data_IF_985598865721
#
_entry.id   IF_985598865721
#
_cell.length_a   1.000
_cell.length_b   1.000
_cell.length_c   1.000
_cell.angle_alpha   90.00
_cell.angle_beta   90.00
_cell.angle_gamma   90.00
#
_symmetry.space_group_name_H-M   'P 1'
#
loop_
_entity.id
_entity.type
_entity.pdbx_description
1 polymer ?
#
# COMPACT_ATOMS: atom_id res chain seq x y z
N UNK A 1 -60.65 1.34 -33.75
CA UNK A 1 -60.56 2.41 -34.72
C UNK A 1 -59.34 3.10 -34.24
N UNK A 2 -58.04 2.46 -35.21
CA UNK A 2 -57.90 3.71 -36.34
C UNK A 2 -57.41 4.98 -35.85
N UNK A 3 -56.16 6.02 -36.03
CA UNK A 3 -55.22 5.17 -37.54
C UNK A 3 -53.71 5.88 -37.80
N UNK A 4 -52.83 5.55 -38.18
CA UNK A 4 -51.75 5.60 -39.20
C UNK A 4 -51.27 7.21 -38.82
N UNK A 5 -50.00 6.71 -39.14
CA UNK A 5 -49.11 6.80 -40.50
C UNK A 5 -48.87 8.41 -41.12
N UNK A 6 -47.26 9.09 -41.07
CA UNK A 6 -47.05 9.48 -42.33
C UNK A 6 -45.73 9.54 -42.25
N UNK A 7 -44.66 8.75 -42.34
CA UNK A 7 -44.34 8.83 -43.68
C UNK A 7 -43.45 10.06 -44.73
N UNK A 8 -42.22 10.35 -44.52
CA UNK A 8 -41.73 10.85 -45.77
C UNK A 8 -40.53 10.03 -46.07
N UNK A 9 -40.41 9.51 -47.09
CA UNK A 9 -39.21 9.31 -48.28
C UNK A 9 -38.81 10.20 -48.84
N UNK A 10 -37.41 10.41 -49.03
CA UNK A 10 -37.19 10.46 -50.00
C UNK A 10 -35.74 10.42 -50.78
N UNK A 11 -35.67 10.12 -51.39
CA UNK A 11 -34.39 8.97 -51.88
C UNK A 11 -33.45 9.83 -53.26
N UNK A 12 -31.85 9.34 -53.10
CA UNK A 12 -31.49 9.31 -54.24
C UNK A 12 -30.44 10.60 -54.58
N UNK A 13 -28.73 9.70 -54.34
CA UNK A 13 -27.94 9.96 -55.35
C UNK A 13 -26.45 9.18 -55.09
N UNK A 14 -26.41 8.29 -55.57
CA UNK A 14 -25.16 7.73 -56.01
C UNK A 14 -24.73 7.99 -57.33
N UNK A 15 -23.10 8.49 -57.49
CA UNK A 15 -22.43 8.56 -58.77
C UNK A 15 -20.84 8.18 -58.46
N UNK A 16 -20.71 6.52 -58.73
CA UNK A 16 -19.54 5.78 -59.46
C UNK A 16 -19.06 6.22 -60.38
N UNK A 17 -17.80 6.73 -60.90
CA UNK A 17 -17.49 6.60 -62.21
C UNK A 17 -15.89 7.37 -61.97
N UNK A 18 -15.09 6.78 -62.58
CA UNK A 18 -13.83 6.48 -63.37
C UNK A 18 -12.95 5.85 -63.31
N UNK A 19 -13.09 4.70 -64.04
CA UNK A 19 -11.92 3.46 -64.28
C UNK A 19 -11.15 3.64 -65.58
N UNK A 20 -9.27 3.12 -65.47
CA UNK A 20 -9.07 2.83 -67.20
C UNK A 20 -8.73 3.74 -68.12
N UNK A 21 -8.06 4.72 -68.61
CA UNK A 21 -7.07 4.40 -69.53
C UNK A 21 -5.61 4.87 -69.86
N UNK A 22 -4.79 4.41 -70.58
CA UNK A 22 -3.71 3.65 -70.71
C UNK A 22 -2.80 3.81 -71.68
N UNK A 23 -1.34 3.40 -71.52
CA UNK A 23 -0.35 3.78 -72.31
C UNK A 23 0.28 4.41 -73.12
N UNK A 24 2.01 5.05 -73.43
CA UNK A 24 2.85 3.81 -73.41
C UNK A 24 3.96 4.84 -74.06
N UNK A 25 5.23 4.19 -73.46
CA UNK A 25 6.39 4.62 -74.46
C UNK A 25 7.16 5.66 -73.76
N UNK A 26 8.49 5.03 -73.23
CA UNK A 26 9.46 4.02 -73.97
C UNK A 26 10.38 3.14 -73.25
N UNK A 27 11.26 1.88 -73.59
CA UNK A 27 12.18 0.86 -72.92
C UNK A 27 13.51 1.58 -72.17
N UNK A 28 14.21 0.77 -71.61
CA UNK A 28 15.33 0.23 -71.57
C UNK A 28 15.76 -1.41 -71.19
N UNK A 29 16.08 -2.59 -72.17
CA UNK A 29 16.07 -3.70 -71.55
C UNK A 29 17.28 -4.13 -71.19
N UNK A 30 17.88 -3.42 -70.58
CA UNK A 30 19.69 -3.85 -69.67
C UNK A 30 19.52 -4.80 -68.63
N UNK A 31 18.40 -4.50 -67.73
CA UNK A 31 18.28 -5.18 -66.55
C UNK A 31 18.07 -6.65 -65.95
N UNK A 32 17.62 -7.42 -67.31
CA UNK A 32 16.95 -8.75 -66.98
C UNK A 32 18.14 -10.00 -67.43
N UNK A 33 19.18 -9.99 -67.33
CA UNK A 33 20.00 -10.85 -68.05
C UNK A 33 21.43 -10.43 -67.23
N UNK A 34 21.27 -11.27 -65.81
CA UNK A 34 22.80 -11.01 -64.73
C UNK A 34 24.27 -11.97 -65.69
N UNK A 35 24.65 -11.40 -66.62
CA UNK A 35 26.03 -12.22 -67.08
C UNK A 35 26.90 -10.62 -67.19
N UNK A 36 27.93 -10.52 -66.56
CA UNK A 36 28.95 -9.46 -67.01
C UNK A 36 30.39 -10.39 -67.72
N UNK A 37 30.22 -10.01 -68.55
CA UNK A 37 31.56 -9.88 -69.86
C UNK A 37 32.26 -9.72 -69.06
N UNK A 38 33.66 -10.95 -69.20
CA UNK A 38 34.71 -10.57 -68.26
C UNK A 38 35.74 -10.41 -69.45
N UNK A 39 36.75 -8.94 -69.49
CA UNK A 39 37.25 -8.61 -70.76
C UNK A 39 38.81 -9.81 -70.74
N UNK A 40 39.71 -9.65 -71.74
CA UNK A 40 40.25 -10.52 -72.03
C UNK A 40 41.74 -9.87 -71.70
N UNK A 41 41.90 -10.08 -70.32
CA UNK A 41 43.62 -9.26 -70.04
C UNK A 41 43.88 -10.76 -69.07
N UNK A 42 43.03 -11.47 -68.69
CA UNK A 42 43.93 -12.21 -67.44
C UNK A 42 43.67 -14.32 -67.94
N UNK A 43 43.47 -14.27 -69.50
CA UNK A 43 44.42 -15.57 -70.07
C UNK A 43 45.94 -15.29 -70.28
N UNK A 44 46.81 -14.35 -70.44
CA UNK A 44 48.39 -14.53 -70.10
C UNK A 44 48.95 -14.60 -68.90
N UNK A 45 48.21 -14.81 -67.87
CA UNK A 45 49.14 -15.05 -66.58
C UNK A 45 49.35 -16.22 -66.04
N UNK A 46 48.57 -17.39 -66.93
CA UNK A 46 48.10 -18.84 -66.89
C UNK A 46 49.22 -19.96 -67.37
N UNK A 47 50.24 -19.40 -68.06
CA UNK A 47 50.98 -19.99 -69.22
C UNK A 47 52.67 -20.12 -68.48
N UNK A 48 53.17 -19.17 -67.23
CA UNK A 48 54.44 -19.34 -66.80
C UNK A 48 54.63 -20.01 -65.91
N UNK A 49 53.81 -21.69 -65.86
CA UNK A 49 54.14 -22.65 -64.71
C UNK A 49 54.87 -23.79 -65.10
N UNK A 50 54.95 -24.04 -66.48
CA UNK A 50 55.97 -25.37 -66.74
C UNK A 50 57.79 -24.96 -66.85
N UNK A 51 58.18 -25.14 -66.14
CA UNK A 51 59.97 -25.24 -65.60
C UNK A 51 60.18 -25.98 -65.31
N UNK A 52 60.83 -27.21 -65.32
CA UNK A 52 60.72 -28.18 -65.02
C UNK A 52 62.81 -27.99 -63.79
N UNK A 53 62.91 -27.96 -62.94
CA UNK A 53 64.32 -28.02 -62.26
C UNK A 53 64.82 -29.38 -62.17
N UNK A 54 65.51 -30.03 -62.73
CA UNK A 54 67.12 -31.14 -62.88
C UNK A 54 67.83 -31.00 -61.45
N UNK A 55 67.29 -32.57 -61.20
CA UNK A 55 67.92 -33.31 -60.07
C UNK A 55 68.08 -33.00 -58.66
N UNK A 56 67.18 -34.11 -57.91
CA UNK A 56 67.32 -34.41 -56.54
C UNK A 56 68.20 -35.20 -56.12
N UNK A 57 68.84 -34.97 -55.26
CA UNK A 57 70.11 -35.54 -54.63
C UNK A 57 69.59 -36.34 -53.77
N UNK A 58 69.36 -37.71 -52.97
CA UNK A 58 69.11 -38.17 -51.39
C UNK A 58 69.92 -37.92 -50.83
N UNK A 59 69.01 -37.64 -49.54
CA UNK A 59 69.47 -36.85 -47.95
C UNK A 59 69.83 -38.56 -47.64
N UNK A 60 70.73 -38.27 -46.86
CA UNK A 60 71.29 -39.61 -46.23
C UNK A 60 71.33 -39.18 -44.79
N UNK A 61 70.81 -40.20 -43.72
CA UNK A 61 71.24 -39.49 -42.35
C UNK A 61 72.04 -39.48 -42.30
N UNK A 62 73.15 -39.42 -42.33
CA UNK A 62 74.47 -39.02 -42.39
C UNK A 62 74.67 -37.61 -42.16
N UNK A 63 74.42 -37.07 -43.66
CA UNK A 63 74.40 -35.97 -44.59
C UNK A 63 73.83 -35.11 -43.09
N UNK A 64 71.93 -35.31 -43.01
CA UNK A 64 71.87 -34.63 -41.69
C UNK A 64 72.42 -34.19 -40.52
N UNK A 65 72.98 -35.51 -39.80
CA UNK A 65 73.62 -35.37 -38.53
C UNK A 65 75.25 -34.63 -38.54
N UNK A 66 75.43 -35.16 -40.22
CA UNK A 66 77.13 -33.21 -40.21
C UNK A 66 76.31 -32.53 -40.83
N UNK A 67 75.50 -31.98 -40.96
CA UNK A 67 75.15 -30.46 -40.84
C UNK A 67 75.09 -29.96 -39.97
N UNK A 68 73.73 -30.78 -38.75
CA UNK A 68 73.83 -30.05 -37.82
C UNK A 68 74.77 -30.18 -36.29
N UNK A 69 75.87 -30.98 -36.59
CA UNK A 69 77.22 -31.10 -35.90
C UNK A 69 78.25 -29.74 -36.38
N UNK A 70 77.65 -29.53 -37.91
CA UNK A 70 78.32 -28.54 -38.42
C UNK A 70 78.44 -26.77 -38.48
N UNK A 71 76.49 -26.51 -38.41
CA UNK A 71 75.72 -25.27 -38.50
C UNK A 71 75.41 -25.10 -36.96
N UNK A 72 75.74 -26.53 -35.53
CA UNK A 72 74.92 -25.87 -34.44
C UNK A 72 76.28 -26.14 -32.90
N UNK A 73 77.41 -26.67 -33.21
CA UNK A 73 78.36 -27.01 -32.32
C UNK A 73 77.69 -27.09 -30.80
N UNK A 74 77.04 -28.28 -30.78
CA UNK A 74 75.79 -28.30 -29.36
C UNK A 74 76.58 -28.66 -28.43
N UNK A 75 77.18 -27.39 -27.77
CA UNK A 75 77.90 -27.62 -26.47
C UNK A 75 77.24 -28.94 -25.37
N UNK A 76 78.15 -29.60 -24.48
CA UNK A 76 77.97 -30.93 -23.77
C UNK A 76 76.51 -30.83 -22.30
N UNK A 77 77.10 -29.30 -22.66
CA UNK A 77 75.59 -28.50 -21.41
C UNK A 77 74.34 -28.55 -22.25
N UNK A 78 74.18 -28.63 -23.56
CA UNK A 78 72.46 -28.71 -24.00
C UNK A 78 72.32 -29.68 -24.43
N UNK A 79 73.07 -30.75 -24.60
CA UNK A 79 72.46 -32.40 -24.50
C UNK A 79 72.16 -33.14 -23.25
N UNK A 80 72.74 -32.39 -21.92
CA UNK A 80 72.41 -32.87 -20.52
C UNK A 80 71.01 -32.00 -20.24
N UNK A 81 71.09 -30.65 -20.68
CA UNK A 81 69.85 -29.85 -20.75
C UNK A 81 68.72 -30.36 -21.38
N UNK A 82 69.05 -31.37 -22.68
CA UNK A 82 67.90 -31.65 -23.32
C UNK A 82 67.03 -33.02 -22.72
N UNK A 83 68.69 -34.08 -22.08
CA UNK A 83 68.15 -34.95 -21.52
C UNK A 83 67.32 -34.81 -19.64
N UNK A 84 67.63 -33.81 -19.54
CA UNK A 84 67.04 -33.65 -18.19
C UNK A 84 65.20 -32.57 -18.36
N UNK A 85 65.20 -32.02 -19.93
CA UNK A 85 63.91 -31.91 -20.22
C UNK A 85 63.47 -32.94 -20.71
N UNK A 86 63.81 -33.95 -20.99
CA UNK A 86 63.10 -35.62 -21.56
C UNK A 86 62.43 -36.07 -20.27
N UNK A 87 63.10 -36.10 -18.94
CA UNK A 87 62.87 -36.58 -17.55
C UNK A 87 61.93 -36.08 -16.79
N UNK A 88 61.19 -34.82 -17.37
CA UNK A 88 59.54 -34.08 -17.12
C UNK A 88 58.89 -34.31 -17.95
N UNK A 89 58.29 -35.61 -17.57
CA UNK A 89 57.16 -35.92 -18.70
C UNK A 89 55.92 -34.96 -19.20
N UNK A 90 55.60 -35.11 -20.17
CA UNK A 90 54.26 -34.18 -20.60
C UNK A 90 52.81 -34.34 -19.54
N UNK A 91 52.90 -36.02 -19.04
CA UNK A 91 51.59 -36.44 -17.80
C UNK A 91 51.87 -35.14 -16.93
N UNK A 92 53.09 -34.63 -16.06
CA UNK A 92 53.04 -33.93 -14.97
C UNK A 92 52.08 -32.55 -15.21
N UNK A 93 53.05 -32.07 -16.14
CA UNK A 93 52.31 -30.34 -16.71
C UNK A 93 50.83 -30.39 -17.17
N UNK A 94 50.40 -31.70 -17.47
CA UNK A 94 48.78 -32.19 -18.14
C UNK A 94 48.56 -32.28 -17.05
N UNK A 95 48.30 -33.15 -15.90
CA UNK A 95 47.69 -33.31 -14.58
C UNK A 95 47.97 -32.00 -13.95
N UNK A 96 48.67 -31.00 -13.89
CA UNK A 96 48.81 -29.60 -13.37
C UNK A 96 47.29 -28.97 -13.90
N UNK A 97 47.47 -28.80 -14.99
CA UNK A 97 46.45 -28.05 -15.78
C UNK A 97 44.84 -28.46 -15.82
N UNK A 98 45.03 -29.93 -15.36
CA UNK A 98 43.76 -30.39 -15.87
C UNK A 98 43.99 -29.92 -14.22
N UNK A 99 43.84 -29.84 -13.04
CA UNK A 99 43.41 -29.88 -11.48
C UNK A 99 43.26 -28.52 -11.24
N UNK A 100 44.10 -27.30 -11.77
CA UNK A 100 43.86 -25.87 -11.98
C UNK A 100 42.99 -25.77 -12.94
N UNK A 101 42.74 -26.16 -13.57
CA UNK A 101 41.15 -26.14 -14.58
C UNK A 101 40.08 -26.28 -13.69
N UNK A 102 40.11 -27.67 -13.11
CA UNK A 102 38.86 -28.42 -12.22
C UNK A 102 38.73 -27.52 -11.00
N UNK A 103 39.84 -26.97 -10.11
CA UNK A 103 39.57 -26.15 -9.12
C UNK A 103 39.21 -24.92 -9.30
N UNK A 104 39.57 -24.12 -10.50
CA UNK A 104 38.70 -22.93 -11.10
C UNK A 104 37.53 -23.21 -11.77
N UNK A 105 37.00 -24.25 -11.96
CA UNK A 105 35.54 -24.72 -12.47
C UNK A 105 34.57 -25.31 -11.34
N UNK A 106 35.45 -25.37 -9.93
CA UNK A 106 34.58 -26.16 -8.49
C UNK A 106 34.47 -24.82 -7.58
N UNK A 107 35.47 -23.73 -8.09
CA UNK A 107 35.22 -22.67 -7.32
C UNK A 107 33.94 -21.87 -7.88
N UNK A 108 33.77 -21.63 -9.25
CA UNK A 108 32.93 -20.95 -9.62
C UNK A 108 31.66 -21.84 -9.50
N UNK A 109 31.70 -22.87 -9.66
CA UNK A 109 30.29 -23.33 -8.96
C UNK A 109 29.71 -23.45 -7.97
N UNK A 110 30.68 -23.08 -6.71
CA UNK A 110 30.39 -23.16 -5.25
C UNK A 110 29.95 -21.79 -5.19
N UNK A 111 30.07 -20.37 -5.70
CA UNK A 111 29.84 -19.58 -5.93
C UNK A 111 28.47 -19.42 -6.26
N UNK A 112 28.28 -19.74 -7.23
CA UNK A 112 27.08 -19.92 -8.12
C UNK A 112 26.12 -20.41 -6.79
N UNK A 113 25.67 -21.40 -6.66
CA UNK A 113 25.39 -22.22 -5.81
C UNK A 113 25.24 -21.73 -4.47
N UNK A 114 26.37 -20.65 -3.74
CA UNK A 114 25.98 -19.58 -2.83
C UNK A 114 25.30 -18.82 -2.85
N UNK A 115 25.38 -18.29 -3.96
CA UNK A 115 24.30 -16.83 -4.61
C UNK A 115 22.96 -17.18 -4.68
N UNK A 116 22.65 -18.51 -5.27
CA UNK A 116 21.55 -19.17 -5.48
C UNK A 116 20.65 -19.52 -3.95
N UNK A 117 21.66 -19.51 -3.35
CA UNK A 117 21.20 -20.02 -1.89
C UNK A 117 20.61 -18.68 -1.13
N UNK A 118 21.61 -17.95 -0.96
CA UNK A 118 21.68 -16.26 -1.25
C UNK A 118 20.11 -15.85 -1.58
N UNK A 119 19.87 -15.80 -3.16
CA UNK A 119 18.99 -15.47 -3.17
C UNK A 119 17.24 -16.25 -2.76
N UNK A 120 17.23 -17.53 -2.58
CA UNK A 120 16.37 -18.07 -2.01
C UNK A 120 16.06 -18.07 -0.53
N UNK A 121 17.20 -17.60 0.22
CA UNK A 121 17.05 -16.62 1.66
C UNK A 121 16.37 -15.79 1.51
N UNK A 122 17.10 -14.62 0.42
CA UNK A 122 16.45 -13.15 0.56
C UNK A 122 14.96 -13.32 -0.09
N UNK A 123 14.32 -14.38 -0.95
CA UNK A 123 12.90 -14.22 -1.51
C UNK A 123 12.08 -15.11 -0.54
N UNK A 124 12.62 -16.30 0.27
CA UNK A 124 12.00 -16.57 1.41
C UNK A 124 11.78 -15.53 2.31
N UNK A 125 12.85 -14.88 2.65
CA UNK A 125 12.68 -13.75 4.25
C UNK A 125 11.67 -12.65 3.86
N UNK A 126 11.56 -12.29 2.24
CA UNK A 126 10.60 -11.48 1.58
C UNK A 126 9.23 -11.89 1.51
N UNK A 127 8.99 -13.27 1.22
CA UNK A 127 7.73 -13.45 0.86
C UNK A 127 7.06 -14.15 2.64
N UNK A 128 8.05 -14.00 3.66
CA UNK A 128 7.43 -14.17 4.84
C UNK A 128 7.00 -13.08 5.40
N UNK A 129 8.42 -11.94 5.00
CA UNK A 129 7.75 -10.74 5.15
C UNK A 129 6.08 -10.09 4.62
N UNK A 130 6.27 -9.92 3.01
CA UNK A 130 4.73 -10.05 2.48
C UNK A 130 3.61 -10.62 3.52
N UNK A 131 3.77 -11.99 4.02
CA UNK A 131 2.45 -13.01 3.89
C UNK A 131 2.23 -12.51 5.64
N UNK A 132 3.82 -12.13 6.40
CA UNK A 132 3.08 -11.65 7.89
C UNK A 132 2.61 -10.01 7.67
N UNK A 133 2.99 -9.49 6.81
CA UNK A 133 1.99 -8.18 6.47
C UNK A 133 0.84 -7.91 5.99
N UNK A 134 0.13 -9.04 5.49
CA UNK A 134 -1.21 -9.07 5.13
C UNK A 134 -2.43 -8.92 6.35
N UNK A 135 -2.01 -8.00 7.68
CA UNK A 135 -3.05 -7.57 8.55
C UNK A 135 -3.32 -6.38 8.27
N UNK A 136 -2.60 -5.74 7.48
CA UNK A 136 -3.07 -3.90 7.52
C UNK A 136 -3.49 -4.02 6.01
N UNK A 137 -4.95 -4.18 5.70
CA UNK A 137 -5.48 -3.67 4.78
C UNK A 137 -5.48 -2.17 5.55
N UNK A 138 -5.09 -1.22 4.29
CA UNK A 138 -5.28 -0.29 4.51
C UNK A 138 -6.82 0.28 3.71
N UNK A 139 -7.52 0.05 5.07
CA UNK A 139 -8.98 0.80 5.29
C UNK A 139 -8.88 2.33 4.41
N UNK A 140 -10.00 3.15 3.36
CA UNK A 140 -9.61 4.06 3.61
C UNK A 140 -9.73 4.76 5.05
N UNK A 141 -8.99 5.17 5.69
CA UNK A 141 -9.33 5.91 7.31
C UNK A 141 -10.11 7.10 6.66
N UNK A 142 -11.44 6.87 6.81
CA UNK A 142 -12.96 8.25 6.85
C UNK A 142 -11.60 8.71 8.01
N UNK A 143 -11.22 10.22 7.96
CA UNK A 143 -10.56 10.72 9.32
C UNK A 143 -11.86 11.50 9.18
N UNK A 144 -13.10 11.23 10.32
CA UNK A 144 -13.67 12.04 11.12
C UNK A 144 -13.67 13.38 11.88
N UNK A 145 -14.02 14.26 10.93
CA UNK A 145 -13.36 15.43 11.78
C UNK A 145 -14.24 15.77 12.71
N UNK A 146 -13.17 16.04 14.13
CA UNK A 146 -13.84 15.80 15.38
C UNK A 146 -14.62 17.16 15.60
N UNK A 147 -15.47 17.60 16.39
CA UNK A 147 -15.92 19.19 16.25
C UNK A 147 -15.10 19.94 17.06
N UNK A 148 -13.92 19.64 17.66
CA UNK A 148 -13.14 20.39 18.45
C UNK A 148 -11.18 19.21 18.25
N UNK A 149 -10.48 20.64 18.79
CA UNK A 149 -9.24 19.96 18.33
C UNK A 149 -9.04 19.49 20.21
N UNK A 150 -8.19 17.88 19.83
CA UNK A 150 -8.08 17.37 21.11
C UNK A 150 -6.38 16.85 21.47
N UNK A 151 -5.95 16.67 22.40
CA UNK A 151 -4.64 16.30 22.96
C UNK A 151 -4.10 14.98 22.51
N UNK A 152 -5.23 14.53 22.97
CA UNK A 152 -5.20 12.80 23.33
C UNK A 152 -6.39 12.07 22.60
N UNK A 153 -6.10 10.89 21.39
CA UNK A 153 -6.80 9.74 21.35
C UNK A 153 -6.77 8.47 21.82
N UNK A 154 -7.59 7.93 22.12
CA UNK A 154 -7.80 6.44 22.78
C UNK A 154 -8.94 5.71 21.95
N UNK A 155 -8.84 5.13 21.20
CA UNK A 155 -9.17 3.73 20.42
C UNK A 155 -9.76 2.91 21.37
N UNK A 156 -11.06 2.85 21.30
CA UNK A 156 -12.00 1.72 21.91
C UNK A 156 -12.65 0.90 20.76
N UNK A 157 -12.22 -0.37 20.43
CA UNK A 157 -12.75 -1.42 19.64
C UNK A 157 -13.95 -1.66 20.47
N UNK A 158 -15.19 -1.61 19.57
CA UNK A 158 -16.17 -2.08 19.98
C UNK A 158 -16.52 -3.73 19.03
N UNK A 159 -16.53 -4.93 20.15
CA UNK A 159 -16.61 -5.69 19.64
C UNK A 159 -18.09 -6.48 18.78
N UNK A 160 -17.81 -7.60 17.74
CA UNK A 160 -18.73 -8.08 16.95
C UNK A 160 -20.19 -7.77 17.02
N UNK A 161 -20.46 -8.46 18.77
CA UNK A 161 -21.73 -8.32 19.27
C UNK A 161 -21.29 -7.64 20.75
N UNK A 162 -21.46 -6.27 20.59
CA UNK A 162 -21.37 -5.77 21.57
C UNK A 162 -22.59 -5.71 22.25
N UNK A 163 -22.24 -5.32 23.63
CA UNK A 163 -23.49 -5.66 24.66
C UNK A 163 -23.55 -3.87 25.61
N UNK A 164 -24.86 -3.32 25.71
CA UNK A 164 -24.47 -2.37 26.85
C UNK A 164 -23.46 -2.50 27.61
N UNK A 165 -23.56 -3.29 28.54
CA UNK A 165 -22.78 -3.25 29.46
C UNK A 165 -20.94 -3.59 28.86
N UNK A 166 -20.70 -4.23 28.02
CA UNK A 166 -19.50 -4.04 27.68
C UNK A 166 -18.81 -2.74 27.00
N UNK A 167 -20.10 -2.03 26.35
CA UNK A 167 -19.68 -0.62 25.92
C UNK A 167 -19.21 0.46 27.01
N UNK A 168 -20.35 0.51 28.14
CA UNK A 168 -20.24 1.52 29.19
C UNK A 168 -18.74 0.82 29.81
N UNK A 169 -18.79 -0.22 30.28
CA UNK A 169 -17.43 -0.39 30.75
C UNK A 169 -15.78 -0.27 29.97
N UNK A 170 -15.80 -0.49 29.05
CA UNK A 170 -14.61 0.07 28.31
C UNK A 170 -15.01 1.46 27.70
N UNK A 171 -15.69 2.12 27.65
CA UNK A 171 -15.81 3.87 27.57
C UNK A 171 -15.51 4.19 29.25
N UNK A 172 -15.56 3.39 30.13
CA UNK A 172 -15.48 3.95 31.37
C UNK A 172 -14.42 3.92 32.03
N UNK A 173 -13.59 2.34 30.75
CA UNK A 173 -12.11 2.46 31.11
C UNK A 173 -11.14 2.98 30.53
N UNK A 174 -11.63 3.73 29.22
CA UNK A 174 -10.68 4.40 28.84
C UNK A 174 -10.97 6.27 29.77
N UNK A 175 -11.85 6.45 30.09
CA UNK A 175 -12.05 7.56 30.85
C UNK A 175 -10.76 7.53 32.00
N UNK A 176 -10.93 6.30 32.51
CA UNK A 176 -10.16 6.01 33.63
C UNK A 176 -8.57 6.03 33.67
N UNK A 177 -8.17 6.00 32.47
CA UNK A 177 -6.95 5.82 31.95
C UNK A 177 -6.79 7.05 31.35
N UNK A 178 -7.75 7.98 30.93
CA UNK A 178 -6.91 9.32 31.22
C UNK A 178 -6.45 10.06 32.17
N UNK A 179 -6.49 9.67 33.33
CA UNK A 179 -6.05 10.15 33.92
C UNK A 179 -4.67 11.23 34.39
N UNK A 180 -3.24 10.40 33.36
CA UNK A 180 -2.23 11.00 33.40
C UNK A 180 -1.81 12.53 33.24
N UNK A 181 -2.57 13.13 32.43
CA UNK A 181 -2.69 14.32 31.96
C UNK A 181 -3.77 15.56 32.50
N UNK A 182 -4.29 15.81 33.47
CA UNK A 182 -5.04 16.72 34.35
C UNK A 182 -5.64 17.92 33.56
N UNK A 183 -4.62 18.12 32.65
CA UNK A 183 -5.29 19.66 31.40
C UNK A 183 -5.59 19.05 29.96
N UNK A 184 -5.57 17.58 29.32
CA UNK A 184 -5.53 16.90 28.30
C UNK A 184 -6.94 16.87 28.19
N UNK A 185 -7.82 17.32 27.21
CA UNK A 185 -8.66 16.41 26.63
C UNK A 185 -8.49 15.08 25.91
N UNK A 186 -9.31 14.12 25.81
CA UNK A 186 -8.84 12.85 25.30
C UNK A 186 -10.28 12.54 24.68
N UNK A 187 -9.54 12.43 23.20
CA UNK A 187 -11.11 11.80 22.69
C UNK A 187 -10.88 9.95 22.50
N UNK A 188 -12.64 9.51 23.00
CA UNK A 188 -12.42 8.11 22.75
C UNK A 188 -12.85 8.10 21.55
N UNK A 189 -12.19 7.40 20.73
CA UNK A 189 -12.80 7.04 19.40
C UNK A 189 -13.04 5.49 19.46
N UNK A 190 -14.94 5.41 19.46
CA UNK A 190 -15.16 4.14 19.25
C UNK A 190 -15.04 3.63 17.80
N UNK A 191 -14.00 2.10 17.63
CA UNK A 191 -14.50 1.75 16.24
C UNK A 191 -14.70 0.11 16.10
N UNK A 192 -15.85 -0.02 15.01
CA UNK A 192 -16.40 -1.20 14.31
C UNK A 192 -15.36 -1.94 13.74
N UNK A 193 -15.31 -3.69 13.39
CA UNK A 193 -15.04 -4.14 12.49
C UNK A 193 -15.94 -4.26 11.63
N UNK A 194 -15.86 -3.47 10.64
CA UNK A 194 -16.72 -3.59 9.35
C UNK A 194 -16.24 -4.38 8.33
N UNK A 195 -16.62 -4.84 7.09
CA UNK A 195 -16.26 -5.89 6.13
C UNK A 195 -15.31 -5.13 5.25
N UNK A 196 -15.17 -3.69 5.44
CA UNK A 196 -13.68 -3.40 4.61
C UNK A 196 -12.47 -2.93 5.79
N UNK A 197 -12.77 -3.30 6.99
CA UNK A 197 -11.86 -3.01 7.70
C UNK A 197 -12.38 -1.81 8.97
N UNK A 198 -11.46 -1.37 9.50
CA UNK A 198 -12.29 -0.51 11.47
C UNK A 198 -12.89 0.67 10.54
N UNK A 199 -13.74 0.75 10.40
CA UNK A 199 -15.31 2.01 10.74
C UNK A 199 -15.50 2.89 12.03
N UNK A 200 -15.92 4.03 12.03
CA UNK A 200 -15.95 4.93 13.56
C UNK A 200 -17.32 4.36 13.88
N UNK A 201 -17.62 4.26 15.05
CA UNK A 201 -19.02 4.06 15.34
C UNK A 201 -20.04 4.90 15.14
N UNK A 202 -21.10 4.68 14.11
CA UNK A 202 -22.24 5.75 13.76
C UNK A 202 -22.98 6.15 15.10
N UNK A 203 -23.57 7.08 15.42
CA UNK A 203 -24.95 7.80 16.24
C UNK A 203 -25.83 6.85 16.26
N UNK A 204 -26.15 6.16 15.44
CA UNK A 204 -27.41 5.25 15.46
C UNK A 204 -27.26 4.10 15.84
N UNK A 205 -26.13 3.74 15.79
CA UNK A 205 -25.60 2.46 15.86
C UNK A 205 -24.67 2.36 17.62
N UNK A 206 -24.30 3.52 17.86
CA UNK A 206 -24.33 4.14 19.65
C UNK A 206 -25.53 3.90 20.53
N UNK A 207 -26.33 4.34 20.34
CA UNK A 207 -27.53 4.21 20.89
C UNK A 207 -28.42 3.20 20.84
N UNK A 208 -28.35 2.50 19.93
CA UNK A 208 -28.80 0.89 19.85
C UNK A 208 -28.18 0.08 20.17
N UNK A 209 -27.06 0.10 20.82
CA UNK A 209 -26.12 -0.67 21.14
C UNK A 209 -25.91 -0.54 23.31
N UNK A 210 -26.29 0.77 23.45
CA UNK A 210 -26.85 1.33 24.49
C UNK A 210 -28.28 0.61 24.86
N UNK A 211 -29.34 0.61 23.63
CA UNK A 211 -30.63 0.10 24.07
C UNK A 211 -31.39 1.27 24.72
N UNK A 212 -30.91 2.56 23.93
CA UNK A 212 -31.85 3.80 24.66
C UNK A 212 -32.98 3.84 24.25
N UNK A 213 -34.00 4.82 24.95
CA UNK A 213 -35.02 5.34 24.72
C UNK A 213 -34.88 6.57 24.22
N UNK A 214 -34.07 7.12 23.57
CA UNK A 214 -33.78 8.17 22.62
C UNK A 214 -34.76 8.03 21.73
N UNK A 215 -35.54 9.75 21.52
CA UNK A 215 -36.53 9.61 19.91
C UNK A 215 -35.63 9.60 18.92
N UNK A 216 -36.83 9.18 17.96
CA UNK A 216 -36.18 8.63 16.61
C UNK A 216 -35.89 9.92 16.29
N UNK A 217 -36.73 10.87 16.36
CA UNK A 217 -36.56 12.16 15.49
C UNK A 217 -35.41 12.78 15.80
N UNK A 218 -34.83 12.73 17.61
CA UNK A 218 -33.16 12.97 17.72
C UNK A 218 -32.10 12.40 16.52
N UNK A 219 -32.16 10.79 16.98
CA UNK A 219 -31.30 9.91 16.30
C UNK A 219 -31.30 10.66 14.36
N UNK A 220 -32.25 11.17 14.13
CA UNK A 220 -32.53 11.54 12.41
C UNK A 220 -32.27 12.86 12.17
N UNK A 221 -32.12 13.71 14.06
CA UNK A 221 -31.55 15.38 13.37
C UNK A 221 -30.48 15.76 14.25
N UNK A 222 -29.48 14.20 14.20
CA UNK A 222 -27.82 14.16 14.43
C UNK A 222 -27.21 14.14 13.44
N UNK A 223 -26.04 13.99 13.18
CA UNK A 223 -24.62 13.62 12.15
C UNK A 223 -24.70 11.97 12.75
N UNK A 224 -24.62 11.53 11.50
CA UNK A 224 -23.51 10.08 11.67
C UNK A 224 -22.36 9.94 13.14
N UNK A 225 -21.93 10.86 13.13
CA UNK A 225 -20.27 11.38 13.73
C UNK A 225 -20.94 11.92 14.73
N UNK A 226 -20.37 11.75 16.38
CA UNK A 226 -20.24 11.49 17.17
C UNK A 226 -18.85 12.20 17.86
N UNK A 227 -18.57 12.64 19.31
CA UNK A 227 -17.50 13.11 19.93
C UNK A 227 -17.68 12.38 21.43
N UNK A 228 -17.62 11.39 21.60
CA UNK A 228 -17.04 11.03 22.97
C UNK A 228 -15.57 11.36 23.99
N UNK A 229 -15.84 11.81 25.07
CA UNK A 229 -14.01 12.53 25.98
C UNK A 229 -14.24 12.84 26.96
N UNK A 230 -13.17 12.39 27.36
CA UNK A 230 -12.92 12.68 29.12
C UNK A 230 -12.17 14.21 29.24
N UNK A 231 -12.78 15.18 29.96
CA UNK A 231 -11.40 16.38 30.26
C UNK A 231 -11.53 15.75 32.04
N UNK A 232 -9.84 15.84 32.74
CA UNK A 232 -10.00 15.84 33.94
C UNK A 232 -11.00 14.72 34.91
N UNK A 233 -10.81 13.30 33.91
CA UNK A 233 -11.61 12.50 34.17
C UNK A 233 -12.99 12.55 34.21
N UNK A 234 -13.35 13.74 34.09
CA UNK A 234 -14.96 13.74 33.64
C UNK A 234 -15.46 13.78 32.10
N UNK A 235 -16.25 12.48 32.15
CA UNK A 235 -16.58 12.55 30.46
C UNK A 235 -17.37 13.52 29.81
N UNK A 236 -17.13 14.09 28.60
CA UNK A 236 -18.15 14.48 27.88
C UNK A 236 -18.39 14.05 27.04
N UNK A 237 -19.83 14.41 26.12
CA UNK A 237 -20.34 14.03 24.25
C UNK A 237 -20.69 15.26 23.74
N UNK A 238 -20.07 15.10 22.71
CA UNK A 238 -20.39 16.46 21.23
C UNK A 238 -21.16 15.67 20.17
N UNK A 239 -22.21 16.09 19.97
CA UNK A 239 -23.43 15.55 19.13
C UNK A 239 -23.12 16.53 17.77
N UNK A 240 -23.17 16.98 16.58
CA UNK A 240 -23.13 17.40 15.52
C UNK A 240 -24.66 17.35 14.79
N UNK A 241 -25.47 18.52 15.29
CA UNK A 241 -27.04 18.35 14.77
C UNK A 241 -27.22 18.40 13.26
N UNK A 242 -28.05 17.73 12.66
CA UNK A 242 -28.52 18.26 10.84
C UNK A 242 -29.58 19.09 10.93
N UNK A 243 -30.53 19.16 11.91
CA UNK A 243 -32.02 19.87 12.26
C UNK A 243 -32.14 20.17 13.97
N UNK A 244 -31.63 21.38 13.62
CA UNK A 244 -31.62 22.19 15.03
C UNK A 244 -32.85 22.41 16.40
N UNK A 245 -33.88 22.75 15.35
CA UNK A 245 -35.38 22.99 15.94
C UNK A 245 -36.41 21.30 16.39
N UNK A 246 -35.54 19.88 15.20
CA UNK A 246 -36.36 18.95 15.98
C UNK A 246 -35.39 18.40 16.85
N UNK A 247 -33.61 18.66 16.89
CA UNK A 247 -32.89 18.21 18.04
C UNK A 247 -33.13 18.56 19.39
N UNK A 248 -33.44 20.43 19.54
CA UNK A 248 -33.98 20.46 20.50
C UNK A 248 -35.27 20.09 21.33
N UNK A 249 -36.46 19.97 20.13
CA UNK A 249 -37.29 19.85 21.04
C UNK A 249 -37.28 18.14 21.30
N UNK A 250 -36.90 17.49 20.57
CA UNK A 250 -36.33 15.85 21.18
C UNK A 250 -35.87 15.66 22.15
N UNK A 251 -34.75 16.64 22.61
CA UNK A 251 -33.84 16.40 23.88
C UNK A 251 -35.02 16.59 25.03
N UNK A 252 -35.92 17.47 24.92
CA UNK A 252 -36.64 17.64 26.06
C UNK A 252 -37.65 16.48 25.94
N UNK A 253 -38.18 16.07 24.99
CA UNK A 253 -38.97 14.51 25.29
C UNK A 253 -38.16 13.69 25.93
N UNK A 254 -36.40 13.71 25.57
CA UNK A 254 -35.41 12.73 25.98
C UNK A 254 -35.18 12.42 27.70
N UNK A 255 -35.44 13.64 28.31
CA UNK A 255 -35.12 14.26 29.53
C UNK A 255 -35.52 13.34 30.66
N UNK A 256 -36.63 13.00 30.32
CA UNK A 256 -37.10 11.79 31.28
C UNK A 256 -36.63 10.74 31.15
N UNK A 257 -35.94 9.78 30.07
CA UNK A 257 -35.19 9.10 30.03
C UNK A 257 -33.66 9.13 29.87
N UNK A 258 -33.20 10.13 29.95
CA UNK A 258 -31.86 10.21 29.85
C UNK A 258 -30.94 9.75 30.79
N UNK A 259 -31.29 9.74 31.97
CA UNK A 259 -30.36 9.03 33.14
C UNK A 259 -30.41 7.43 33.22
N UNK A 260 -31.50 6.48 32.81
CA UNK A 260 -31.23 5.62 32.73
C UNK A 260 -30.84 5.27 31.56
N UNK A 261 -31.23 5.92 30.13
CA UNK A 261 -30.56 5.80 29.10
C UNK A 261 -28.85 6.12 29.29
N UNK A 262 -28.13 7.04 29.83
CA UNK A 262 -27.17 7.17 29.11
C UNK A 262 -26.12 7.90 30.86
N UNK A 263 -27.09 7.75 31.84
CA UNK A 263 -26.39 7.72 33.08
C UNK A 263 -25.41 7.00 33.74
N UNK A 264 -24.93 5.73 33.20
CA UNK A 264 -24.17 4.70 33.23
C UNK A 264 -22.81 4.93 32.60
N UNK A 265 -22.92 5.83 31.52
CA UNK A 265 -21.44 6.55 31.01
C UNK A 265 -20.42 7.82 31.61
N UNK A 266 -21.90 8.55 32.39
CA UNK A 266 -21.18 9.88 32.76
C UNK A 266 -21.11 9.53 34.55
N UNK A 267 -22.19 9.14 35.09
CA UNK A 267 -22.39 8.95 36.74
C UNK A 267 -21.16 8.18 37.16
N UNK A 268 -19.93 8.38 38.05
CA UNK A 268 -19.35 7.82 39.00
C UNK A 268 -19.67 7.36 39.91
N UNK A 269 -21.00 7.84 40.37
CA UNK A 269 -21.81 7.31 41.80
C UNK A 269 -23.07 7.27 41.27
N UNK A 270 -23.19 5.91 41.90
CA UNK A 270 -24.75 5.64 41.97
C UNK A 270 -25.04 6.60 43.19
N UNK A 271 -25.93 7.85 42.77
CA UNK A 271 -26.18 8.66 43.85
C UNK A 271 -28.31 8.67 43.24
N UNK A 272 -28.68 7.98 44.50
CA UNK A 272 -30.61 8.13 43.77
C UNK A 272 -30.56 9.15 43.47
N UNK A 273 -31.89 9.28 42.81
CA UNK A 273 -32.95 10.37 42.33
C UNK A 273 -33.70 10.89 42.95
N UNK A 274 -33.32 11.90 43.77
CA UNK A 274 -35.15 12.23 43.85
C UNK A 274 -36.38 12.56 43.15
N UNK A 275 -35.90 13.33 41.93
CA UNK A 275 -36.59 14.15 40.91
C UNK A 275 -35.55 13.69 39.73
N UNK A 276 -36.89 13.30 38.63
CA UNK A 276 -35.96 13.11 37.84
C UNK A 276 -36.02 14.22 36.76
N UNK A 277 -36.04 15.66 37.12
CA UNK A 277 -36.40 16.83 36.06
C UNK A 277 -35.47 17.55 36.17
N UNK A 278 -35.40 18.15 34.87
CA UNK A 278 -34.02 19.11 34.35
C UNK A 278 -34.47 20.63 34.55
N UNK A 279 -33.82 21.20 35.65
CA UNK A 279 -33.76 22.54 35.74
C UNK A 279 -32.77 23.53 34.45
N UNK A 280 -33.44 24.87 34.16
CA UNK A 280 -33.04 25.66 33.66
C UNK A 280 -31.69 26.26 33.77
N UNK A 281 -30.39 26.33 33.72
CA UNK A 281 -29.38 27.05 34.00
C UNK A 281 -28.68 27.92 33.50
N UNK A 282 -28.11 29.30 33.27
CA UNK A 282 -27.35 30.30 32.68
C UNK A 282 -26.05 29.72 33.13
N UNK A 283 -25.29 29.01 32.35
CA UNK A 283 -23.86 28.54 32.69
C UNK A 283 -23.20 28.77 31.54
N UNK A 284 -21.42 29.62 31.98
CA UNK A 284 -21.07 30.01 30.69
C UNK A 284 -21.31 31.29 29.47
N UNK A 285 -22.69 31.61 29.83
CA UNK A 285 -23.35 32.68 29.03
C UNK A 285 -24.21 31.66 28.13
N UNK A 286 -24.28 30.48 28.28
CA UNK A 286 -24.92 29.86 27.52
C UNK A 286 -26.38 28.80 28.47
N UNK A 287 -27.74 28.95 27.92
CA UNK A 287 -29.03 28.31 28.56
C UNK A 287 -28.43 26.75 28.66
N UNK A 288 -28.43 25.90 29.73
CA UNK A 288 -28.12 25.00 29.82
C UNK A 288 -29.32 24.27 31.10
N UNK A 289 -29.46 22.79 30.53
CA UNK A 289 -30.31 22.07 31.13
C UNK A 289 -30.08 21.23 32.33
N UNK A 290 -30.27 20.90 33.11
CA UNK A 290 -29.16 20.37 34.76
C UNK A 290 -29.96 20.02 35.13
N UNK A 291 -29.83 18.31 35.75
CA UNK A 291 -29.95 17.29 36.50
C UNK A 291 -29.35 17.24 37.25
N UNK A 292 -30.03 16.98 38.79
CA UNK A 292 -29.51 17.27 39.96
C UNK A 292 -29.54 16.37 40.69
N UNK A 293 -28.98 15.29 41.46
CA UNK A 293 -29.09 14.70 42.60
C UNK A 293 -29.49 15.25 43.56
N UNK A 294 -30.17 14.44 44.73
CA UNK A 294 -30.82 14.96 46.24
C UNK A 294 -29.97 16.12 46.70
N UNK A 295 -28.45 15.77 46.73
CA UNK A 295 -27.87 16.22 47.28
C UNK A 295 -27.30 17.62 46.81
N UNK A 296 -27.59 18.12 45.62
CA UNK A 296 -27.61 19.47 44.85
C UNK A 296 -26.36 19.26 44.09
N UNK A 297 -25.39 18.12 43.62
CA UNK A 297 -25.23 17.79 43.16
C UNK A 297 -25.25 17.87 41.34
N UNK A 298 -24.55 17.92 40.39
CA UNK A 298 -24.61 17.78 38.87
C UNK A 298 -24.77 16.39 38.56
N UNK A 299 -25.82 15.72 38.73
CA UNK A 299 -25.44 14.51 37.43
C UNK A 299 -25.23 14.52 36.06
N UNK A 300 -26.33 15.29 34.86
CA UNK A 300 -25.81 15.53 33.89
C UNK A 300 -26.07 17.34 33.97
N UNK A 301 -25.42 17.37 32.62
CA UNK A 301 -26.06 18.71 32.08
C UNK A 301 -26.12 18.84 30.50
N UNK A 302 -26.64 19.31 29.60
CA UNK A 302 -26.66 19.69 28.37
C UNK A 302 -27.24 21.08 27.80
N UNK A 303 -26.34 21.31 26.85
CA UNK A 303 -26.53 22.89 26.00
C UNK A 303 -26.31 22.58 24.46
N UNK A 304 -27.02 23.64 24.04
CA UNK A 304 -26.80 23.39 22.43
C UNK A 304 -25.79 24.98 22.32
N UNK A 305 -24.38 25.31 22.60
CA UNK A 305 -23.42 26.54 22.02
C UNK A 305 -24.13 26.93 21.19
N UNK A 306 -24.66 26.12 19.97
CA UNK A 306 -25.08 26.82 18.49
C UNK A 306 -26.05 26.21 18.20
N UNK A 307 -26.60 26.51 16.86
CA UNK A 307 -27.33 25.44 15.91
C UNK A 307 -26.82 24.13 15.12
N UNK A 308 -25.63 23.61 15.36
CA UNK A 308 -24.95 22.95 14.91
C UNK A 308 -23.98 22.01 15.81
N UNK A 309 -23.97 22.65 17.20
CA UNK A 309 -23.51 21.28 18.31
C UNK A 309 -24.52 21.16 19.18
N UNK A 310 -24.59 20.16 19.74
CA UNK A 310 -24.83 19.53 21.21
C UNK A 310 -23.70 18.82 22.27
N UNK A 311 -23.83 19.67 23.75
CA UNK A 311 -22.82 19.22 24.24
C UNK A 311 -23.13 18.80 25.61
N UNK A 312 -23.08 17.40 26.08
CA UNK A 312 -23.44 16.84 26.75
C UNK A 312 -22.16 16.80 27.93
N UNK A 313 -22.37 16.64 29.23
CA UNK A 313 -21.62 16.64 30.49
C UNK A 313 -21.76 16.65 31.91
N UNK A 314 -20.91 16.85 32.89
CA UNK A 314 -21.25 16.03 34.01
C UNK A 314 -21.05 17.60 35.24
N UNK A 315 -20.42 18.52 34.82
CA UNK A 315 -20.22 19.15 34.98
C UNK A 315 -19.47 20.84 34.50
N UNK A 316 -19.59 21.80 35.32
CA UNK A 316 -19.26 22.92 33.83
C UNK A 316 -18.13 23.61 34.43
N UNK A 317 -16.99 22.47 34.81
CA UNK A 317 -15.64 23.20 34.38
C UNK A 317 -15.40 22.31 32.96
N UNK A 318 -15.59 21.28 32.98
CA UNK A 318 -16.15 20.60 31.38
C UNK A 318 -16.52 21.25 30.08
N UNK A 319 -17.51 21.83 31.01
CA UNK A 319 -18.31 22.61 29.54
C UNK A 319 -17.80 23.95 29.23
N UNK A 320 -17.26 24.54 30.49
CA UNK A 320 -16.57 25.64 29.86
C UNK A 320 -15.17 25.33 28.96
N UNK A 321 -14.35 24.93 29.48
CA UNK A 321 -13.28 23.90 28.32
C UNK A 321 -13.66 23.45 26.90
N UNK A 322 -14.84 22.85 26.72
CA UNK A 322 -15.57 22.06 25.46
C UNK A 322 -16.08 23.33 24.97
N UNK A 323 -17.09 24.47 25.60
CA UNK A 323 -17.28 25.48 24.90
C UNK A 323 -15.80 26.56 24.26
N UNK A 324 -14.41 26.58 25.20
CA UNK A 324 -13.80 27.15 24.87
C UNK A 324 -12.82 26.66 23.51
N UNK A 325 -12.97 25.47 23.57
CA UNK A 325 -12.64 24.48 22.06
C UNK A 325 -13.53 24.75 20.66
N UNK A 326 -15.05 24.80 21.13
CA UNK A 326 -16.05 24.98 19.63
C UNK A 326 -15.59 26.78 19.36
N UNK A 327 -15.48 27.54 19.55
CA UNK A 327 -15.39 28.76 19.88
C UNK A 327 -14.23 29.16 18.96
N UNK A 328 -12.80 28.09 18.91
CA UNK A 328 -11.70 28.53 17.94
C UNK A 328 -11.85 28.03 16.32
#
# INVERSE_FOLDING_TARGET
MANENQKKETYYKLSPDNIWSSRTKETSIAEHLGIKAKAPADIIKEQEKMRYPSGRRLRTFQGDVASLMKTQKPSQASIVIAEQKKQHSPEEERKQKLIAKARKESLNNLVVVALAFILLAAGGASLYFFLTKQGAHTGMVFTARTPIFVDEISEVSVGASPSRRGLIESISTAIKNTSANSKAVTHIELVEQGVLGKTDLSTSRFFQILDTHVPLSLVRSLSNSFMIGAYRNEPFAIFTTTFFESAFASMLDWEIQMEPDIGPLFSKKASPILTNTFEDVVMRNKDTRVLRNEVGDILFLYTFPDKEHLVLTTNGGTLGEILARLAR
#
